data_IF_570520385616
#
_entry.id   IF_570520385616
#
_cell.length_a   1.000
_cell.length_b   1.000
_cell.length_c   1.000
_cell.angle_alpha   90.00
_cell.angle_beta   90.00
_cell.angle_gamma   90.00
#
_symmetry.space_group_name_H-M   'P 1'
#
loop_
_entity.id
_entity.type
_entity.pdbx_description
1 polymer ?
#
# COMPACT_ATOMS: atom_id res chain seq x y z
N UNK A 1 1.98 -12.49 -13.34
CA UNK A 1 2.24 -13.35 -12.68
C UNK A 1 1.18 -14.07 -10.88
N UNK A 2 1.44 -12.95 -10.24
CA UNK A 2 0.93 -13.13 -8.88
C UNK A 2 -0.66 -12.53 -9.06
N UNK A 3 -1.03 -11.37 -9.84
CA UNK A 3 -2.32 -11.16 -10.12
C UNK A 3 -3.00 -11.95 -11.08
N UNK A 4 -2.60 -12.50 -11.77
CA UNK A 4 -2.97 -13.26 -12.54
C UNK A 4 -3.27 -14.87 -12.14
N UNK A 5 -2.50 -15.12 -10.71
CA UNK A 5 -3.02 -16.46 -10.08
C UNK A 5 -3.95 -16.28 -9.13
N UNK A 6 -4.02 -15.21 -8.11
CA UNK A 6 -5.39 -14.52 -7.78
C UNK A 6 -6.72 -14.10 -8.45
N UNK A 7 -6.54 -13.84 -9.66
CA UNK A 7 -7.58 -13.73 -10.76
C UNK A 7 -8.30 -15.31 -11.07
N UNK A 8 -7.19 -15.89 -11.55
CA UNK A 8 -7.67 -17.38 -11.41
C UNK A 8 -8.29 -18.02 -10.08
N UNK A 9 -7.81 -17.68 -8.92
CA UNK A 9 -8.53 -18.10 -7.52
C UNK A 9 -9.87 -17.76 -7.86
N UNK A 10 -10.28 -16.30 -7.51
CA UNK A 10 -11.28 -15.97 -8.03
C UNK A 10 -12.72 -16.41 -8.81
N UNK A 11 -11.83 -16.61 -10.37
CA UNK A 11 -12.65 -16.92 -11.02
C UNK A 11 -13.02 -18.58 -10.44
N UNK A 12 -11.97 -19.37 -10.08
CA UNK A 12 -12.63 -20.81 -9.18
C UNK A 12 -13.70 -20.84 -8.43
N UNK A 13 -13.39 -20.01 -7.60
CA UNK A 13 -14.16 -20.04 -6.16
C UNK A 13 -15.38 -19.29 -6.63
N UNK A 14 -15.92 -18.43 -7.70
CA UNK A 14 -17.15 -17.66 -8.04
C UNK A 14 -18.13 -19.10 -8.95
N UNK A 15 -17.25 -19.84 -9.65
CA UNK A 15 -17.60 -20.96 -10.47
C UNK A 15 -18.07 -22.06 -9.48
N UNK A 16 -17.37 -22.10 -8.60
CA UNK A 16 -17.85 -23.23 -7.22
C UNK A 16 -19.06 -22.77 -6.61
N UNK A 17 -19.26 -21.32 -5.85
CA UNK A 17 -20.34 -21.10 -5.11
C UNK A 17 -21.40 -21.03 -6.31
N UNK A 18 -21.42 -20.84 -8.01
CA UNK A 18 -22.42 -20.56 -8.60
C UNK A 18 -22.94 -21.98 -8.62
N UNK A 19 -22.39 -22.86 -8.84
CA UNK A 19 -22.69 -24.20 -9.10
C UNK A 19 -23.14 -24.75 -8.08
N UNK A 20 -22.86 -24.37 -6.46
CA UNK A 20 -23.69 -25.17 -5.30
C UNK A 20 -24.92 -24.38 -4.93
N UNK A 21 -24.96 -23.19 -5.51
CA UNK A 21 -26.00 -22.44 -5.58
C UNK A 21 -27.24 -22.77 -6.75
N UNK A 22 -26.78 -22.74 -7.88
CA UNK A 22 -27.74 -23.88 -8.61
C UNK A 22 -28.00 -24.82 -8.49
N UNK A 23 -27.23 -26.16 -8.35
CA UNK A 23 -27.52 -27.49 -7.35
C UNK A 23 -28.65 -27.26 -6.53
N UNK A 24 -28.48 -26.20 -5.20
CA UNK A 24 -29.25 -26.56 -4.49
C UNK A 24 -31.09 -25.86 -4.50
N UNK A 25 -30.85 -24.79 -5.36
CA UNK A 25 -31.84 -24.27 -6.24
C UNK A 25 -32.80 -25.22 -6.63
N UNK A 26 -31.99 -26.60 -7.76
CA UNK A 26 -32.57 -27.56 -8.25
C UNK A 26 -33.50 -28.42 -7.31
N UNK A 27 -32.73 -28.69 -6.36
CA UNK A 27 -32.58 -29.65 -5.03
C UNK A 27 -33.49 -28.89 -4.67
N UNK A 28 -33.88 -27.96 -4.08
CA UNK A 28 -35.06 -27.39 -3.41
C UNK A 28 -36.26 -27.47 -3.68
N UNK A 29 -36.54 -27.36 -5.40
CA UNK A 29 -37.28 -27.10 -6.77
C UNK A 29 -38.15 -29.05 -6.10
N UNK A 30 -36.94 -29.92 -6.48
CA UNK A 30 -37.34 -31.39 -6.58
C UNK A 30 -37.73 -32.02 -5.26
N UNK A 31 -37.16 -31.33 -3.80
CA UNK A 31 -38.14 -31.40 -2.33
C UNK A 31 -39.26 -31.43 -2.89
N UNK A 32 -39.72 -30.06 -2.92
CA UNK A 32 -41.14 -29.70 -2.72
C UNK A 32 -42.25 -30.15 -4.15
N UNK A 33 -41.85 -30.87 -5.16
CA UNK A 33 -42.27 -31.47 -5.79
C UNK A 33 -42.75 -32.98 -5.34
N UNK A 34 -41.76 -33.85 -4.47
CA UNK A 34 -41.46 -34.84 -3.79
C UNK A 34 -42.41 -34.79 -2.49
N UNK A 35 -42.34 -33.33 -1.98
CA UNK A 35 -43.65 -33.16 -0.74
C UNK A 35 -44.87 -33.35 -1.37
N UNK A 36 -45.13 -32.32 -2.35
CA UNK A 36 -46.64 -32.75 -3.09
C UNK A 36 -46.77 -33.79 -3.56
N UNK A 37 -46.25 -34.67 -4.27
CA UNK A 37 -46.28 -35.89 -4.83
C UNK A 37 -46.86 -37.02 -3.02
N UNK A 38 -45.83 -36.87 -2.29
CA UNK A 38 -46.35 -37.40 -1.21
C UNK A 38 -47.79 -37.19 -0.88
N UNK A 39 -47.93 -36.00 -0.55
CA UNK A 39 -49.31 -35.67 0.04
C UNK A 39 -50.06 -36.10 -1.12
N UNK A 40 -50.38 -35.73 -2.82
CA UNK A 40 -51.26 -36.62 -3.14
C UNK A 40 -51.28 -38.09 -3.35
N UNK A 41 -50.65 -38.65 -2.98
CA UNK A 41 -50.87 -40.42 -2.65
C UNK A 41 -51.55 -40.65 -1.79
N UNK A 42 -51.20 -39.54 -0.38
CA UNK A 42 -51.83 -39.92 1.11
C UNK A 42 -53.37 -39.51 1.13
N UNK A 43 -53.86 -38.82 -0.64
CA UNK A 43 -55.59 -38.46 -0.86
C UNK A 43 -56.08 -39.74 -1.47
N UNK A 44 -55.44 -40.54 -2.24
CA UNK A 44 -56.02 -41.01 -3.57
C UNK A 44 -56.77 -42.23 -2.65
N UNK A 45 -57.56 -42.75 -2.82
CA UNK A 45 -58.83 -43.34 -2.27
C UNK A 45 -58.91 -44.67 -2.76
N UNK A 46 -58.33 -44.76 -4.15
CA UNK A 46 -58.85 -45.72 -5.12
C UNK A 46 -58.43 -47.11 -5.05
N UNK A 47 -56.60 -46.92 -4.47
CA UNK A 47 -55.80 -47.95 -5.27
C UNK A 47 -55.35 -49.21 -4.03
N UNK A 48 -54.95 -50.23 -4.21
CA UNK A 48 -54.13 -50.87 -3.54
C UNK A 48 -53.34 -50.79 -2.25
N UNK A 49 -53.54 -50.48 -0.98
CA UNK A 49 -52.96 -49.69 -0.02
C UNK A 49 -51.12 -50.01 0.24
N UNK A 50 -51.11 -51.58 0.23
CA UNK A 50 -49.63 -51.89 -0.23
C UNK A 50 -48.76 -51.05 -1.18
N UNK A 51 -49.60 -50.77 -2.23
CA UNK A 51 -49.19 -50.19 -3.53
C UNK A 51 -48.52 -48.96 -3.17
N UNK A 52 -49.01 -48.27 -2.54
CA UNK A 52 -49.39 -46.31 -2.27
C UNK A 52 -48.28 -46.30 -1.20
N UNK A 53 -48.26 -47.47 -0.40
CA UNK A 53 -47.58 -47.12 0.96
C UNK A 53 -46.15 -47.48 0.51
N UNK A 54 -45.93 -48.25 -0.48
CA UNK A 54 -44.38 -48.89 -0.88
C UNK A 54 -44.31 -47.29 -1.78
N UNK A 55 -45.08 -46.99 -2.49
CA UNK A 55 -44.45 -45.25 -3.02
C UNK A 55 -44.17 -43.81 -2.17
N UNK A 56 -44.82 -44.09 -1.39
CA UNK A 56 -44.79 -43.37 -0.01
C UNK A 56 -43.50 -43.05 0.59
N UNK A 57 -43.13 -44.40 1.10
CA UNK A 57 -42.00 -44.83 1.80
C UNK A 57 -40.81 -44.50 0.80
N UNK A 58 -40.60 -44.76 -0.84
CA UNK A 58 -39.78 -44.45 -1.40
C UNK A 58 -39.31 -43.14 -1.73
N UNK A 59 -40.65 -42.36 -1.62
CA UNK A 59 -40.58 -40.76 -2.33
C UNK A 59 -40.04 -40.06 -0.62
N UNK A 60 -40.48 -40.48 0.42
CA UNK A 60 -40.23 -39.99 1.64
C UNK A 60 -38.38 -40.50 1.83
N UNK A 61 -38.25 -41.49 1.66
CA UNK A 61 -36.42 -42.05 1.76
C UNK A 61 -36.06 -40.92 0.56
N UNK A 62 -36.03 -40.39 -0.29
CA UNK A 62 -35.49 -39.57 -1.28
C UNK A 62 -35.74 -38.03 -0.78
N UNK A 63 -36.64 -37.51 -0.22
CA UNK A 63 -37.17 -36.51 0.02
C UNK A 63 -35.76 -36.59 1.53
N UNK A 64 -35.68 -37.47 2.25
CA UNK A 64 -34.94 -37.21 3.15
C UNK A 64 -33.42 -37.28 2.83
N UNK A 65 -33.15 -37.92 1.68
CA UNK A 65 -31.38 -37.40 1.09
C UNK A 65 -31.25 -36.76 0.44
N UNK A 66 -32.29 -36.09 0.18
CA UNK A 66 -31.96 -34.75 -0.76
C UNK A 66 -32.22 -33.47 0.21
N UNK A 67 -32.60 -33.76 1.36
CA UNK A 67 -32.66 -32.60 2.97
C UNK A 67 -31.33 -32.87 2.95
N UNK A 68 -30.56 -33.92 3.25
CA UNK A 68 -29.26 -34.11 3.83
C UNK A 68 -28.25 -33.72 2.56
N UNK A 69 -28.62 -33.48 2.00
CA UNK A 69 -27.73 -33.26 0.58
C UNK A 69 -27.81 -31.50 0.52
N UNK A 70 -28.44 -31.11 0.65
CA UNK A 70 -29.34 -29.39 1.07
C UNK A 70 -28.64 -29.07 2.33
N UNK A 71 -28.47 -29.43 3.07
CA UNK A 71 -28.08 -29.24 4.82
C UNK A 71 -26.57 -29.32 4.50
N UNK A 72 -25.51 -30.19 3.56
CA UNK A 72 -24.44 -30.30 3.18
C UNK A 72 -24.06 -29.17 2.63
N UNK A 73 -24.58 -28.63 1.48
CA UNK A 73 -24.51 -27.86 0.22
C UNK A 73 -24.25 -26.40 1.55
N UNK A 74 -25.76 -26.36 2.06
CA UNK A 74 -25.58 -25.03 3.32
C UNK A 74 -24.56 -24.62 3.62
N UNK A 75 -23.67 -25.93 4.80
CA UNK A 75 -22.88 -25.77 5.46
C UNK A 75 -21.68 -25.21 4.73
N UNK A 76 -21.44 -25.96 3.27
CA UNK A 76 -20.26 -25.40 2.78
C UNK A 76 -19.96 -23.86 2.01
N UNK A 77 -21.62 -23.76 2.06
CA UNK A 77 -21.61 -22.55 1.33
C UNK A 77 -21.44 -21.13 2.52
N UNK A 78 -21.84 -20.78 3.62
CA UNK A 78 -21.44 -20.95 5.23
C UNK A 78 -20.11 -20.54 5.36
N UNK A 79 -19.49 -21.47 4.89
CA UNK A 79 -17.59 -21.58 5.28
C UNK A 79 -17.23 -21.13 4.22
N UNK A 80 -17.87 -20.88 2.93
CA UNK A 80 -17.14 -19.94 1.87
C UNK A 80 -17.54 -18.61 2.42
N UNK A 81 -18.42 -18.11 3.06
CA UNK A 81 -19.26 -16.90 3.47
C UNK A 81 -18.43 -16.33 4.53
N UNK A 82 -17.85 -17.21 5.33
CA UNK A 82 -16.92 -16.77 6.69
C UNK A 82 -15.51 -16.65 6.29
N UNK A 83 -14.95 -17.50 5.46
CA UNK A 83 -13.77 -17.13 4.95
C UNK A 83 -13.19 -15.94 3.77
N UNK A 84 -14.60 -15.63 2.72
CA UNK A 84 -14.85 -14.69 2.07
C UNK A 84 -14.54 -13.53 3.04
N UNK A 85 -15.27 -12.91 4.13
CA UNK A 85 -15.59 -11.93 4.97
C UNK A 85 -13.77 -11.87 5.49
N UNK A 86 -13.40 -12.92 5.81
CA UNK A 86 -12.29 -12.72 6.55
C UNK A 86 -11.15 -12.49 5.52
N UNK A 87 -11.04 -12.78 4.46
CA UNK A 87 -10.16 -12.46 3.57
C UNK A 87 -10.24 -10.85 3.20
N UNK A 88 -11.32 -10.54 3.03
CA UNK A 88 -11.96 -8.84 3.25
C UNK A 88 -11.30 -7.97 4.15
N UNK A 89 -11.24 -8.73 5.14
CA UNK A 89 -10.92 -7.93 6.97
C UNK A 89 -9.38 -8.16 6.53
N UNK A 90 -8.66 -9.14 5.98
CA UNK A 90 -7.24 -8.93 6.46
C UNK A 90 -7.06 -7.88 4.92
N UNK A 91 -7.61 -7.59 3.71
CA UNK A 91 -7.09 -6.83 2.81
C UNK A 91 -7.15 -5.72 2.91
N UNK A 92 -8.59 -5.27 3.85
CA UNK A 92 -8.56 -3.82 4.38
C UNK A 92 -7.27 -3.59 5.33
N UNK A 93 -7.40 -4.44 5.91
CA UNK A 93 -6.26 -3.70 7.44
C UNK A 93 -4.58 -3.75 6.37
N UNK A 94 -4.40 -4.66 5.13
CA UNK A 94 -3.09 -4.50 4.44
C UNK A 94 -3.32 -3.02 3.57
N UNK A 95 -4.41 -2.48 3.47
CA UNK A 95 -4.49 -1.61 2.72
C UNK A 95 -4.40 -0.38 3.51
N UNK A 96 -4.71 -0.61 4.56
CA UNK A 96 -4.70 0.85 5.65
C UNK A 96 -3.34 0.83 5.99
N UNK A 97 -2.20 -0.39 6.54
CA UNK A 97 -1.04 -0.30 6.48
C UNK A 97 -0.11 0.41 5.28
N UNK A 98 -0.74 -0.14 3.93
CA UNK A 98 -0.01 -0.04 2.99
C UNK A 98 -0.17 1.53 2.80
N UNK A 99 -0.89 2.34 2.79
CA UNK A 99 -1.49 4.15 3.05
C UNK A 99 -0.45 4.93 3.73
N UNK A 100 -0.77 4.01 4.86
CA UNK A 100 0.35 4.69 6.32
C UNK A 100 1.59 4.42 6.10
N UNK A 101 1.98 3.50 5.13
CA UNK A 101 3.53 3.06 5.12
C UNK A 101 3.91 4.51 4.00
N UNK A 102 3.14 4.54 3.00
CA UNK A 102 3.42 5.34 2.01
C UNK A 102 3.16 6.84 2.12
N UNK A 103 2.99 7.17 3.18
CA UNK A 103 3.07 8.95 4.20
C UNK A 103 3.84 8.91 4.87
N UNK A 104 4.13 8.02 5.43
CA UNK A 104 5.52 7.96 6.35
C UNK A 104 6.80 7.84 5.58
N UNK A 105 6.56 7.49 4.48
CA UNK A 105 7.75 7.16 3.64
C UNK A 105 7.95 8.29 3.28
N UNK A 106 6.92 8.98 2.67
CA UNK A 106 6.87 10.91 1.96
C UNK A 106 7.22 11.82 2.93
N UNK A 107 6.90 11.89 4.05
CA UNK A 107 7.42 12.64 5.52
C UNK A 107 8.77 12.74 5.19
N UNK A 108 9.42 11.19 5.66
CA UNK A 108 10.78 11.03 5.67
C UNK A 108 11.38 11.58 4.57
N UNK A 109 11.29 11.57 3.67
CA UNK A 109 11.48 11.99 2.00
C UNK A 109 11.60 13.61 2.10
N UNK A 110 10.61 14.21 2.16
CA UNK A 110 10.22 15.43 2.54
C UNK A 110 11.50 15.98 3.88
N UNK A 111 11.24 15.64 4.76
CA UNK A 111 12.33 15.71 5.98
C UNK A 111 13.80 15.91 5.12
N UNK A 112 14.47 14.60 4.75
CA UNK A 112 15.50 14.93 4.53
C UNK A 112 15.71 15.63 3.39
N UNK A 113 14.93 16.02 2.62
CA UNK A 113 14.90 17.31 1.28
C UNK A 113 15.08 18.14 2.18
N UNK A 114 14.28 18.60 3.25
CA UNK A 114 14.42 20.19 3.67
C UNK A 114 16.09 20.08 4.89
N UNK A 115 16.58 19.05 5.08
CA UNK A 115 17.69 18.92 5.65
C UNK A 115 19.07 19.43 4.93
N UNK A 116 18.61 18.80 3.70
CA UNK A 116 20.14 18.83 2.40
C UNK A 116 19.49 20.37 2.58
N UNK A 117 18.62 21.08 2.13
CA UNK A 117 18.50 22.33 1.72
C UNK A 117 18.87 23.18 2.56
N UNK A 118 18.74 22.85 3.94
CA UNK A 118 19.36 23.78 5.69
C UNK A 118 20.98 23.42 5.31
N UNK A 119 21.40 22.29 5.22
CA UNK A 119 23.10 22.06 5.04
C UNK A 119 23.49 22.94 3.93
N UNK A 120 22.97 22.42 2.78
CA UNK A 120 23.62 23.73 1.45
C UNK A 120 23.55 24.91 1.62
N UNK A 121 22.80 25.54 2.55
CA UNK A 121 22.76 27.13 2.88
C UNK A 121 23.87 27.84 4.02
N UNK A 122 24.16 26.28 5.01
CA UNK A 122 24.79 26.88 5.84
C UNK A 122 26.36 26.61 4.94
N UNK A 123 26.62 25.83 3.92
CA UNK A 123 27.71 25.76 3.50
C UNK A 123 28.15 26.98 2.22
N UNK A 124 27.42 27.64 1.73
CA UNK A 124 26.88 28.77 1.17
C UNK A 124 27.35 29.76 2.28
N UNK A 125 26.67 29.72 3.61
CA UNK A 125 26.87 31.06 4.28
C UNK A 125 28.54 30.52 4.62
N UNK A 126 29.16 29.70 5.32
CA UNK A 126 30.85 29.50 5.34
C UNK A 126 31.15 29.86 4.41
N UNK A 127 31.13 29.59 3.29
CA UNK A 127 31.90 30.15 2.03
C UNK A 127 31.72 31.63 1.91
N UNK A 128 30.78 32.10 1.94
CA UNK A 128 31.00 33.64 2.10
C UNK A 128 31.61 34.33 3.16
N UNK A 129 31.27 34.22 4.34
CA UNK A 129 32.11 34.10 4.96
C UNK A 129 33.52 34.12 4.77
N UNK A 130 34.37 33.00 4.60
CA UNK A 130 35.87 32.80 3.82
C UNK A 130 36.21 33.36 3.04
N UNK A 131 35.23 34.11 1.90
CA UNK A 131 35.37 34.74 1.02
C UNK A 131 35.73 36.40 1.49
N UNK A 132 34.49 36.76 2.02
CA UNK A 132 34.76 38.18 2.63
C UNK A 132 36.37 38.49 3.91
N UNK A 133 36.16 37.36 4.57
CA UNK A 133 37.64 37.27 5.31
C UNK A 133 39.13 37.41 4.64
N UNK A 134 39.18 36.97 3.22
CA UNK A 134 40.13 36.75 2.59
C UNK A 134 39.92 38.13 2.17
N UNK A 135 38.84 38.52 1.61
CA UNK A 135 39.08 39.96 0.83
C UNK A 135 39.40 40.80 1.74
N UNK A 136 39.42 40.90 2.96
CA UNK A 136 39.50 42.01 4.02
C UNK A 136 41.37 41.80 4.33
N UNK A 137 41.34 40.63 4.69
CA UNK A 137 42.85 40.33 4.61
C UNK A 137 44.24 40.70 3.71
N UNK A 138 43.37 40.34 1.99
CA UNK A 138 44.54 41.00 1.05
C UNK A 138 44.38 42.38 0.91
N UNK A 139 43.27 43.14 1.57
CA UNK A 139 42.90 44.73 1.34
C UNK A 139 43.81 44.83 2.76
N UNK A 140 44.23 44.29 3.73
CA UNK A 140 45.20 44.79 5.06
C UNK A 140 46.80 44.91 4.63
N UNK A 141 47.03 43.72 3.91
CA UNK A 141 48.12 43.22 3.14
C UNK A 141 48.43 44.23 2.36
N UNK A 142 47.93 44.46 1.81
CA UNK A 142 47.93 46.08 0.53
C UNK A 142 48.14 47.77 0.96
N UNK A 143 47.33 47.42 2.09
CA UNK A 143 48.04 48.66 2.63
C UNK A 143 48.61 48.81 3.56
N UNK A 144 49.69 47.40 4.12
CA UNK A 144 50.90 47.71 4.99
C UNK A 144 51.82 47.55 3.40
N UNK A 145 51.96 46.77 2.98
CA UNK A 145 52.75 47.22 1.43
C UNK A 145 52.62 48.60 1.01
N UNK A 146 51.17 49.53 0.85
CA UNK A 146 51.79 50.83 0.41
C UNK A 146 52.27 51.53 1.61
N UNK A 147 52.09 51.40 2.45
CA UNK A 147 52.89 52.20 3.58
C UNK A 147 54.38 51.99 3.81
N UNK A 148 54.83 50.91 3.54
CA UNK A 148 56.20 50.49 3.33
C UNK A 148 56.63 50.94 2.35
N UNK A 149 56.26 51.16 1.29
CA UNK A 149 56.62 51.50 -0.17
C UNK A 149 56.45 53.69 0.32
N UNK A 150 55.66 53.72 0.47
CA UNK A 150 56.15 54.89 1.16
C UNK A 150 57.22 55.76 2.45
N UNK A 151 57.07 54.86 2.96
CA UNK A 151 58.49 54.96 4.51
C UNK A 151 59.72 54.78 3.07
N UNK A 152 59.82 53.85 2.15
CA UNK A 152 61.09 53.81 1.57
C UNK A 152 61.03 54.70 0.20
N UNK A 153 60.25 55.67 0.21
CA UNK A 153 60.38 56.97 -1.03
C UNK A 153 60.61 57.98 -0.25
N UNK A 154 60.07 57.95 0.88
CA UNK A 154 60.05 59.18 2.07
C UNK A 154 61.99 59.14 2.23
N UNK A 155 62.51 57.98 2.85
CA UNK A 155 64.38 57.72 2.84
C UNK A 155 65.21 57.86 1.60
N UNK A 156 64.28 57.43 0.32
CA UNK A 156 65.05 57.80 -0.71
C UNK A 156 65.29 59.51 -1.11
N UNK A 157 64.54 59.81 -0.62
CA UNK A 157 64.23 60.95 -0.79
C UNK A 157 64.80 62.35 0.59
N UNK A 158 64.99 61.68 1.19
CA UNK A 158 65.87 62.46 2.54
C UNK A 158 67.56 62.33 1.88
N UNK A 159 67.50 60.81 1.58
CA UNK A 159 69.20 60.67 1.23
C UNK A 159 70.06 61.13 0.09
N UNK A 160 69.19 60.94 -1.25
CA UNK A 160 69.10 62.23 -2.27
C UNK A 160 69.18 63.58 -2.04
N UNK A 161 68.52 63.91 -1.45
CA UNK A 161 68.69 65.44 -0.55
C UNK A 161 69.98 66.09 0.31
N UNK A 162 70.51 65.09 0.92
CA UNK A 162 71.36 64.98 1.80
C UNK A 162 72.77 64.75 0.65
N UNK A 163 72.63 63.96 -0.26
CA UNK A 163 73.83 63.78 -1.74
C UNK A 163 74.11 65.23 -2.41
N UNK A 164 72.85 66.08 -2.16
CA UNK A 164 73.18 67.28 -3.24
C UNK A 164 73.27 68.46 -2.17
N UNK A 165 72.77 68.36 -0.66
CA UNK A 165 74.26 69.49 0.03
C UNK A 165 75.74 68.88 -0.13
N UNK A 166 76.04 67.76 0.05
CA UNK A 166 77.62 67.34 -0.46
C UNK A 166 77.88 67.83 -1.03
N UNK A 167 77.45 68.02 -2.35
CA UNK A 167 77.87 68.62 -3.80
C UNK A 167 78.33 70.17 -4.01
N UNK A 168 78.01 70.72 -2.70
CA UNK A 168 77.87 72.33 -3.01
C UNK A 168 78.99 72.13 -2.21
#
# INVERSE_FOLDING_TARGET
MECEMLSQIEQLLANEVKQLHEHSNTLATDLKKRETEIMQLHYKKDHDDMSIKAQIAELKQTLNKQSETLEKISIKLLDIEKIWEANINVLIVLQAENVANQASMREILEAKQRQNELQNDRMIDEVQDEIINQAVQKEKEKAELQERLMDQIFQELDNASIIQIKIL
#
